data_IF_498017089737
#
_entry.id   IF_498017089737
#
_cell.length_a   1.000
_cell.length_b   1.000
_cell.length_c   1.000
_cell.angle_alpha   90.00
_cell.angle_beta   90.00
_cell.angle_gamma   90.00
#
_symmetry.space_group_name_H-M   'P 1'
#
loop_
_entity.id
_entity.type
_entity.pdbx_description
1 polymer ?
#
# COMPACT_ATOMS: atom_id res chain seq x y z
N UNK A 1 64.24 -52.05 -15.23
CA UNK A 1 63.44 -51.21 -15.51
C UNK A 1 62.22 -51.39 -16.17
N UNK A 2 61.16 -51.00 -15.61
CA UNK A 2 59.54 -51.37 -15.81
C UNK A 2 59.48 -50.16 -16.76
N UNK A 3 58.60 -51.01 -17.97
CA UNK A 3 58.13 -50.09 -18.95
C UNK A 3 57.16 -48.86 -18.80
N UNK A 4 56.63 -48.98 -17.46
CA UNK A 4 55.89 -48.18 -16.67
C UNK A 4 56.81 -46.62 -16.33
N UNK A 5 57.71 -46.72 -16.16
CA UNK A 5 59.07 -45.83 -15.51
C UNK A 5 59.71 -44.97 -16.61
N UNK A 6 59.72 -45.73 -18.03
CA UNK A 6 60.16 -45.56 -19.30
C UNK A 6 58.88 -44.30 -19.56
N UNK A 7 57.59 -44.57 -19.66
CA UNK A 7 56.39 -44.05 -19.90
C UNK A 7 56.26 -42.96 -19.58
N UNK A 8 56.53 -42.69 -18.10
CA UNK A 8 56.74 -41.69 -17.35
C UNK A 8 57.68 -41.07 -17.61
N UNK A 9 58.95 -41.15 -17.84
CA UNK A 9 59.69 -40.33 -18.18
C UNK A 9 59.66 -39.66 -19.29
N UNK A 10 59.04 -40.56 -20.31
CA UNK A 10 59.05 -40.11 -22.03
C UNK A 10 57.74 -38.97 -21.45
N UNK A 11 56.70 -39.05 -20.95
CA UNK A 11 55.85 -38.09 -20.49
C UNK A 11 56.25 -37.08 -19.96
N UNK A 12 56.92 -37.06 -18.88
CA UNK A 12 57.46 -35.65 -18.10
C UNK A 12 58.28 -34.80 -19.22
N UNK A 13 59.45 -35.54 -19.90
CA UNK A 13 60.48 -34.69 -21.06
C UNK A 13 59.24 -34.20 -22.03
N UNK A 14 58.34 -34.91 -22.41
CA UNK A 14 57.26 -34.34 -23.88
C UNK A 14 56.13 -33.06 -23.35
N UNK A 15 56.11 -33.53 -21.79
CA UNK A 15 55.42 -32.28 -21.20
C UNK A 15 56.34 -30.88 -20.82
N UNK A 16 57.54 -30.92 -20.67
CA UNK A 16 58.54 -30.10 -20.43
C UNK A 16 58.86 -29.36 -21.53
N UNK A 17 58.69 -30.08 -22.86
CA UNK A 17 59.06 -29.69 -24.39
C UNK A 17 57.50 -29.02 -24.66
N UNK A 18 56.78 -29.31 -24.13
CA UNK A 18 55.49 -28.64 -25.02
C UNK A 18 55.05 -27.53 -24.68
N UNK A 19 55.53 -26.93 -23.39
CA UNK A 19 55.06 -25.45 -22.48
C UNK A 19 55.80 -24.67 -23.36
N UNK A 20 57.33 -24.84 -23.92
CA UNK A 20 57.70 -24.14 -24.81
C UNK A 20 57.20 -23.88 -25.87
N UNK A 21 56.32 -22.12 -25.92
CA UNK A 21 55.64 -22.44 -27.04
C UNK A 21 56.38 -22.38 -28.59
N UNK A 22 57.85 -22.26 -28.96
CA UNK A 22 58.61 -22.71 -30.11
C UNK A 22 58.76 -24.24 -30.10
N UNK A 23 58.82 -24.71 -29.20
CA UNK A 23 58.73 -26.17 -29.40
C UNK A 23 57.69 -27.05 -29.93
N UNK A 24 56.53 -26.48 -29.06
CA UNK A 24 54.90 -27.16 -29.21
C UNK A 24 54.58 -26.45 -30.57
N UNK A 25 54.57 -25.29 -31.17
CA UNK A 25 54.45 -24.96 -32.32
C UNK A 25 55.17 -25.83 -33.55
N UNK A 26 56.64 -25.90 -33.08
CA UNK A 26 57.83 -26.60 -34.22
C UNK A 26 57.31 -28.16 -34.22
N UNK A 27 57.07 -28.90 -32.92
CA UNK A 27 56.65 -30.69 -32.99
C UNK A 27 55.26 -30.65 -33.94
N UNK A 28 53.92 -29.38 -33.37
CA UNK A 28 52.47 -29.34 -34.32
C UNK A 28 52.76 -29.23 -35.96
N UNK A 29 53.86 -28.34 -36.00
CA UNK A 29 53.79 -27.91 -38.03
C UNK A 29 54.77 -28.77 -38.52
N UNK A 30 55.69 -29.41 -37.95
CA UNK A 30 56.58 -30.49 -38.36
C UNK A 30 55.89 -31.70 -38.72
N UNK A 31 55.22 -32.22 -37.70
CA UNK A 31 54.15 -33.33 -38.24
C UNK A 31 53.51 -32.62 -39.16
N UNK A 32 52.69 -31.42 -39.50
CA UNK A 32 51.93 -31.06 -39.75
C UNK A 32 51.91 -30.90 -41.26
N UNK A 33 53.37 -30.50 -41.48
CA UNK A 33 54.18 -30.20 -42.53
C UNK A 33 54.75 -31.64 -43.59
N UNK A 34 55.36 -32.30 -42.75
CA UNK A 34 55.73 -34.06 -43.02
C UNK A 34 54.57 -34.83 -42.60
N UNK A 35 53.57 -34.51 -42.64
CA UNK A 35 52.53 -35.84 -42.41
C UNK A 35 52.45 -36.86 -43.06
N UNK A 36 52.30 -36.55 -44.22
CA UNK A 36 52.49 -37.78 -45.71
C UNK A 36 53.69 -39.09 -45.43
N UNK A 37 54.82 -38.40 -44.97
CA UNK A 37 56.19 -39.14 -44.58
C UNK A 37 55.66 -39.99 -43.15
N UNK A 38 55.15 -39.65 -42.19
CA UNK A 38 54.45 -40.19 -41.12
C UNK A 38 53.20 -41.44 -41.52
N UNK A 39 52.73 -41.08 -42.48
CA UNK A 39 51.61 -41.78 -42.97
C UNK A 39 51.54 -42.56 -43.16
N UNK A 40 52.77 -42.77 -44.64
CA UNK A 40 53.17 -43.98 -44.96
C UNK A 40 53.87 -45.05 -43.88
N UNK A 41 54.75 -44.64 -43.16
CA UNK A 41 55.32 -44.99 -42.08
C UNK A 41 54.40 -45.44 -41.01
N UNK A 42 53.18 -45.34 -40.66
CA UNK A 42 51.81 -45.56 -40.05
C UNK A 42 51.43 -46.85 -40.76
N UNK A 43 50.93 -47.36 -42.02
CA UNK A 43 50.36 -47.94 -42.69
C UNK A 43 51.37 -48.87 -42.94
N UNK A 44 52.61 -49.16 -42.83
CA UNK A 44 53.88 -50.04 -42.70
C UNK A 44 54.10 -50.51 -44.15
N UNK A 45 53.72 -49.26 -45.15
CA UNK A 45 54.31 -49.53 -46.53
C UNK A 45 55.95 -49.98 -46.98
N UNK A 46 56.13 -50.34 -47.81
CA UNK A 46 57.39 -50.89 -48.20
C UNK A 46 58.34 -50.05 -47.91
N UNK A 47 59.82 -50.45 -47.28
CA UNK A 47 60.88 -49.42 -47.82
C UNK A 47 61.32 -48.76 -48.84
N UNK A 48 61.13 -49.39 -50.18
CA UNK A 48 61.76 -49.09 -51.33
C UNK A 48 60.46 -47.68 -51.46
N UNK A 49 59.26 -48.20 -51.60
CA UNK A 49 58.22 -46.94 -51.23
C UNK A 49 58.35 -46.16 -50.69
N UNK A 50 58.94 -46.36 -49.59
CA UNK A 50 59.32 -44.60 -48.72
C UNK A 50 60.28 -43.80 -49.20
N UNK A 51 61.34 -44.48 -49.97
CA UNK A 51 62.47 -44.31 -50.46
C UNK A 51 62.04 -43.73 -51.58
N UNK A 52 61.69 -44.37 -52.35
CA UNK A 52 61.37 -42.96 -53.60
C UNK A 52 60.33 -41.63 -52.99
N UNK A 53 59.32 -42.44 -52.06
CA UNK A 53 58.46 -40.49 -51.67
C UNK A 53 59.67 -40.02 -50.83
N UNK A 54 60.29 -39.93 -50.12
CA UNK A 54 61.66 -39.07 -49.92
C UNK A 54 62.60 -38.54 -51.09
N UNK A 55 63.01 -38.97 -51.79
CA UNK A 55 63.92 -38.56 -52.90
C UNK A 55 62.94 -37.99 -53.48
N UNK A 56 61.45 -37.88 -53.81
CA UNK A 56 60.79 -37.33 -54.74
C UNK A 56 60.29 -35.66 -53.56
N UNK A 57 60.06 -36.22 -52.21
CA UNK A 57 59.46 -35.04 -51.20
C UNK A 57 60.75 -35.22 -49.72
N UNK A 58 61.75 -34.45 -50.17
CA UNK A 58 62.81 -34.63 -48.85
C UNK A 58 61.93 -34.14 -47.53
N UNK A 59 62.32 -34.94 -46.37
CA UNK A 59 61.61 -34.41 -44.96
C UNK A 59 62.05 -32.21 -45.11
N UNK A 60 61.20 -31.85 -45.05
CA UNK A 60 61.08 -30.60 -44.56
C UNK A 60 61.44 -29.69 -43.12
N UNK A 61 62.48 -30.19 -42.99
CA UNK A 61 63.09 -29.61 -41.27
C UNK A 61 63.46 -28.54 -41.17
N UNK A 62 63.19 -27.31 -42.39
CA UNK A 62 63.32 -26.23 -42.21
C UNK A 62 61.99 -25.11 -42.25
N UNK A 63 60.77 -25.53 -43.12
CA UNK A 63 59.86 -24.93 -42.92
C UNK A 63 58.79 -24.94 -41.86
N UNK A 64 58.81 -25.88 -40.93
CA UNK A 64 58.19 -26.18 -39.58
C UNK A 64 58.95 -24.77 -38.91
N UNK A 65 60.44 -25.06 -38.36
CA UNK A 65 60.96 -23.66 -37.80
C UNK A 65 60.43 -22.42 -37.98
N UNK A 66 60.32 -22.14 -39.39
CA UNK A 66 60.16 -21.20 -39.83
C UNK A 66 58.46 -20.45 -39.55
N UNK A 67 57.83 -21.33 -39.93
CA UNK A 67 56.34 -21.12 -39.26
C UNK A 67 55.96 -20.75 -37.45
N UNK A 68 56.89 -21.66 -36.64
CA UNK A 68 56.72 -21.61 -35.55
C UNK A 68 57.85 -20.17 -35.11
N UNK A 69 58.80 -19.57 -35.53
CA UNK A 69 59.49 -18.26 -35.31
C UNK A 69 58.59 -17.55 -35.93
N UNK A 70 57.23 -17.78 -36.65
CA UNK A 70 56.36 -16.59 -37.26
C UNK A 70 55.44 -16.67 -36.41
N UNK A 71 54.61 -17.93 -35.85
CA UNK A 71 53.77 -17.97 -34.45
C UNK A 71 54.08 -17.08 -33.45
N UNK A 72 55.00 -17.81 -33.18
CA UNK A 72 55.75 -16.94 -31.59
C UNK A 72 55.75 -15.73 -31.68
N UNK A 73 56.51 -14.77 -32.69
CA UNK A 73 56.15 -13.38 -33.30
C UNK A 73 54.91 -12.92 -33.17
N UNK A 74 53.82 -13.83 -33.76
CA UNK A 74 52.86 -12.96 -34.35
C UNK A 74 51.81 -13.26 -33.23
N UNK A 75 51.70 -13.85 -32.60
CA UNK A 75 50.33 -14.06 -31.83
C UNK A 75 50.27 -13.30 -30.24
N UNK A 76 51.54 -12.66 -30.32
CA UNK A 76 51.65 -11.72 -28.90
C UNK A 76 51.37 -10.39 -28.91
N UNK A 77 51.91 -10.28 -30.66
CA UNK A 77 51.20 -9.09 -31.19
C UNK A 77 49.49 -8.52 -31.52
N UNK A 78 49.22 -10.16 -31.96
CA UNK A 78 47.82 -10.01 -32.12
C UNK A 78 46.70 -9.73 -31.28
N UNK A 79 47.56 -10.06 -29.95
CA UNK A 79 46.78 -10.35 -28.47
C UNK A 79 46.99 -8.59 -28.14
N UNK A 80 47.82 -7.94 -27.88
CA UNK A 80 48.51 -6.79 -27.59
C UNK A 80 47.18 -6.08 -28.94
N UNK A 81 47.16 -6.07 -29.96
CA UNK A 81 46.40 -5.25 -30.78
C UNK A 81 44.74 -5.67 -30.41
N UNK A 82 44.41 -6.63 -29.74
CA UNK A 82 42.83 -7.17 -29.51
C UNK A 82 42.71 -7.01 -28.41
N UNK A 83 42.88 -6.89 -27.22
CA UNK A 83 42.88 -6.83 -26.25
C UNK A 83 41.63 -5.23 -25.70
N UNK A 84 42.79 -4.21 -26.68
CA UNK A 84 42.19 -2.68 -26.35
C UNK A 84 40.62 -2.96 -27.13
N UNK A 85 40.43 -3.39 -27.98
CA UNK A 85 39.12 -3.62 -28.42
C UNK A 85 38.09 -4.10 -28.33
N UNK A 86 38.38 -5.73 -27.39
CA UNK A 86 37.95 -6.12 -26.35
C UNK A 86 37.04 -5.25 -24.92
N UNK A 87 37.99 -4.31 -25.03
CA UNK A 87 37.69 -3.74 -23.16
C UNK A 87 36.82 -2.49 -23.69
N UNK A 88 36.96 -1.57 -25.20
CA UNK A 88 36.43 -0.71 -25.79
C UNK A 88 34.85 -0.95 -25.91
N UNK A 89 34.64 -1.94 -26.69
CA UNK A 89 33.50 -2.55 -27.05
C UNK A 89 33.22 -3.01 -25.27
N UNK A 90 33.42 -3.29 -24.58
CA UNK A 90 32.47 -4.29 -23.01
C UNK A 90 32.06 -2.50 -22.42
N UNK A 91 33.37 -1.64 -22.78
CA UNK A 91 32.66 -0.34 -21.94
C UNK A 91 31.79 0.60 -22.54
N UNK A 92 31.64 0.24 -24.18
CA UNK A 92 30.46 0.87 -24.76
C UNK A 92 29.13 0.39 -24.50
N UNK A 93 29.16 -1.34 -24.55
CA UNK A 93 27.68 -1.98 -23.56
C UNK A 93 27.41 -1.14 -22.79
N UNK A 94 28.21 -1.57 -21.87
CA UNK A 94 28.06 -0.49 -20.18
C UNK A 94 27.19 0.56 -20.21
N UNK A 95 27.80 1.54 -20.82
CA UNK A 95 27.41 2.87 -21.56
C UNK A 95 26.13 2.76 -21.83
N UNK A 96 25.84 2.08 -22.60
CA UNK A 96 24.22 1.84 -23.54
C UNK A 96 23.32 1.46 -22.33
N UNK A 97 23.97 0.47 -21.78
CA UNK A 97 22.57 -0.18 -20.87
C UNK A 97 22.77 0.76 -19.81
N UNK A 98 23.69 1.22 -19.25
CA UNK A 98 23.52 2.09 -18.53
C UNK A 98 22.41 3.43 -18.37
N UNK A 99 22.91 4.20 -19.71
CA UNK A 99 21.80 5.50 -20.12
C UNK A 99 20.47 4.89 -20.58
N UNK A 100 19.88 2.72 -21.24
CA UNK A 100 18.81 2.95 -21.08
C UNK A 100 18.20 2.59 -19.75
N UNK A 101 18.91 2.04 -18.82
CA UNK A 101 17.90 2.17 -17.42
C UNK A 101 17.76 3.72 -16.75
N UNK A 102 18.49 4.68 -17.62
CA UNK A 102 18.18 6.01 -16.66
C UNK A 102 16.80 6.42 -17.31
N UNK A 103 17.06 6.08 -18.65
CA UNK A 103 15.55 6.89 -19.46
C UNK A 103 14.37 5.75 -19.23
N UNK A 104 14.56 4.76 -18.87
CA UNK A 104 13.53 3.90 -18.27
C UNK A 104 12.90 4.38 -17.01
N UNK A 105 13.59 4.33 -16.22
CA UNK A 105 13.28 5.11 -14.60
C UNK A 105 13.05 6.38 -14.44
N UNK A 106 13.61 7.10 -15.53
CA UNK A 106 12.90 8.53 -15.61
C UNK A 106 11.60 8.36 -16.20
N UNK A 107 11.03 7.34 -16.75
CA UNK A 107 9.60 7.31 -18.15
C UNK A 107 9.35 6.83 -16.83
N UNK A 108 9.42 5.97 -16.25
CA UNK A 108 8.17 5.24 -15.24
C UNK A 108 7.83 6.45 -13.23
N UNK A 109 9.16 7.21 -13.45
CA UNK A 109 9.16 8.15 -12.29
C UNK A 109 7.69 9.36 -12.97
N UNK A 110 7.91 9.44 -14.43
CA UNK A 110 7.20 10.35 -14.77
C UNK A 110 5.42 10.08 -14.81
N UNK A 111 5.32 8.80 -15.10
CA UNK A 111 4.03 7.93 -15.30
C UNK A 111 2.96 7.95 -13.79
N UNK A 112 4.30 7.51 -12.97
CA UNK A 112 3.98 7.71 -11.23
C UNK A 112 3.32 8.69 -10.91
N UNK A 113 4.68 9.99 -10.86
CA UNK A 113 3.52 11.53 -10.74
C UNK A 113 2.58 11.79 -11.07
N UNK A 114 2.61 11.78 -12.72
CA UNK A 114 1.15 11.76 -13.64
C UNK A 114 -0.05 11.13 -12.83
N UNK A 115 -0.25 10.26 -12.30
CA UNK A 115 -0.97 9.09 -11.94
C UNK A 115 -1.17 9.83 -10.34
N UNK A 116 -0.29 9.88 -9.40
CA UNK A 116 -0.16 10.68 -8.32
C UNK A 116 -1.06 11.57 -8.50
N UNK A 117 -0.55 13.02 -9.00
CA UNK A 117 -1.26 14.05 -9.22
C UNK A 117 -2.87 13.88 -9.94
N UNK A 118 -3.40 13.24 -10.67
CA UNK A 118 -4.38 12.67 -11.10
C UNK A 118 -5.34 12.35 -9.81
N UNK A 119 -4.81 11.43 -8.78
CA UNK A 119 -5.56 10.89 -7.62
C UNK A 119 -5.56 12.13 -6.51
N UNK A 120 -4.58 12.95 -6.41
CA UNK A 120 -4.93 14.22 -6.12
C UNK A 120 -5.69 15.29 -6.30
N UNK A 121 -6.13 15.14 -7.40
CA UNK A 121 -6.99 16.24 -7.82
C UNK A 121 -8.18 15.71 -7.58
N UNK A 122 -8.43 14.48 -7.49
CA UNK A 122 -9.86 14.01 -7.80
C UNK A 122 -9.88 13.64 -6.38
N UNK A 123 -8.84 13.70 -5.42
CA UNK A 123 -9.86 13.92 -3.83
C UNK A 123 -9.47 14.85 -3.55
N UNK A 124 -8.83 16.36 -4.21
CA UNK A 124 -9.24 17.71 -3.91
C UNK A 124 -10.53 17.93 -4.74
N UNK A 125 -11.27 17.90 -5.67
CA UNK A 125 -12.54 17.62 -6.23
C UNK A 125 -13.26 17.16 -5.45
N UNK A 126 -13.48 15.91 -4.71
CA UNK A 126 -14.08 15.19 -3.40
C UNK A 126 -14.50 15.89 -1.92
N UNK A 127 -13.19 16.40 -1.61
CA UNK A 127 -13.01 18.12 -0.91
C UNK A 127 -13.52 18.61 -0.45
N UNK A 128 -13.87 19.28 -1.92
CA UNK A 128 -14.68 20.62 -2.32
C UNK A 128 -15.97 20.44 -1.97
N UNK A 129 -16.00 19.12 -3.05
CA UNK A 129 -18.06 18.65 -3.12
C UNK A 129 -18.84 18.54 -1.90
N UNK A 130 -17.66 17.97 -0.75
CA UNK A 130 -18.20 17.69 0.58
C UNK A 130 -18.64 19.13 1.28
N UNK A 131 -17.02 20.17 1.02
CA UNK A 131 -17.07 20.81 1.91
C UNK A 131 -18.13 21.82 1.30
N UNK A 132 -18.74 21.71 0.11
CA UNK A 132 -20.16 22.50 -0.27
C UNK A 132 -21.34 22.07 0.05
N UNK A 133 -21.23 20.50 0.13
CA UNK A 133 -22.78 19.72 0.57
C UNK A 133 -22.99 20.17 2.29
N UNK A 134 -22.24 20.51 3.05
CA UNK A 134 -21.87 20.52 4.53
C UNK A 134 -22.28 22.12 4.51
N UNK A 135 -21.85 23.26 3.49
CA UNK A 135 -22.31 24.13 3.75
C UNK A 135 -23.36 24.50 3.54
N UNK A 136 -24.08 23.89 2.45
CA UNK A 136 -25.99 23.90 1.92
C UNK A 136 -26.23 22.71 3.25
N UNK A 137 -25.87 22.18 3.96
CA UNK A 137 -26.89 21.14 4.71
C UNK A 137 -26.76 22.36 6.03
N UNK A 138 -25.41 22.87 6.58
CA UNK A 138 -25.62 24.26 7.67
C UNK A 138 -26.67 25.44 7.32
N UNK A 139 -26.89 25.72 6.10
CA UNK A 139 -27.68 26.75 6.00
C UNK A 139 -29.10 26.23 5.81
N UNK A 140 -29.61 25.24 5.32
CA UNK A 140 -30.82 24.34 5.26
C UNK A 140 -31.27 24.39 6.59
N UNK A 141 -30.43 23.75 7.51
CA UNK A 141 -30.62 23.16 9.32
C UNK A 141 -30.88 24.83 9.89
N UNK A 142 -29.99 25.80 9.81
CA UNK A 142 -30.02 27.00 9.96
C UNK A 142 -31.47 27.51 9.83
N UNK A 143 -31.72 27.49 8.63
CA UNK A 143 -33.16 28.41 8.24
C UNK A 143 -34.24 27.55 8.73
N UNK A 144 -34.09 26.36 8.78
CA UNK A 144 -34.93 25.20 9.40
C UNK A 144 -35.50 25.24 10.59
N UNK A 145 -34.27 25.58 11.59
CA UNK A 145 -34.49 26.32 12.85
C UNK A 145 -34.73 27.33 13.00
N UNK A 146 -34.78 28.26 12.44
CA UNK A 146 -34.78 29.43 12.52
C UNK A 146 -36.71 29.73 12.19
N UNK A 147 -36.92 28.87 10.79
CA UNK A 147 -38.60 28.96 10.35
C UNK A 147 -39.04 28.12 11.50
N UNK A 148 -38.93 27.08 12.30
CA UNK A 148 -39.81 26.14 13.48
C UNK A 148 -39.98 27.13 14.70
N UNK A 149 -38.67 28.03 15.17
CA UNK A 149 -38.23 28.85 16.13
C UNK A 149 -39.69 29.92 16.17
N UNK A 150 -39.64 30.72 15.16
CA UNK A 150 -40.94 31.64 14.42
C UNK A 150 -42.22 30.72 14.92
N UNK A 151 -42.60 29.63 13.78
CA UNK A 151 -44.13 28.93 13.84
C UNK A 151 -44.41 28.62 15.51
N UNK A 152 -43.35 28.11 16.56
CA UNK A 152 -43.67 28.16 17.92
C UNK A 152 -43.28 29.11 19.08
N UNK A 153 -43.18 30.15 18.52
CA UNK A 153 -42.70 31.08 19.51
C UNK A 153 -41.84 30.82 20.65
N UNK A 154 -40.73 30.12 20.11
CA UNK A 154 -39.68 29.46 21.21
C UNK A 154 -39.06 30.44 21.73
N UNK A 155 -38.82 30.52 23.19
CA UNK A 155 -38.02 31.29 23.92
C UNK A 155 -36.49 31.64 23.71
N UNK A 156 -35.91 32.23 23.40
CA UNK A 156 -34.25 32.51 23.17
C UNK A 156 -33.50 31.57 23.68
N UNK A 157 -34.12 31.34 24.83
CA UNK A 157 -33.16 30.75 26.00
C UNK A 157 -33.14 29.16 25.40
N UNK A 158 -34.16 28.73 24.49
CA UNK A 158 -34.00 27.19 23.89
C UNK A 158 -33.54 27.03 22.78
N UNK A 159 -32.66 25.98 23.40
CA UNK A 159 -31.57 25.21 22.37
C UNK A 159 -32.14 24.18 21.69
N UNK A 160 -32.71 24.30 20.35
CA UNK A 160 -33.01 23.12 19.36
C UNK A 160 -32.17 23.02 18.23
N UNK A 161 -32.18 22.28 18.27
CA UNK A 161 -31.11 21.21 16.92
C UNK A 161 -31.76 20.25 15.73
N UNK A 162 -30.90 20.36 15.13
CA UNK A 162 -31.69 19.76 13.78
C UNK A 162 -30.33 18.26 13.71
N UNK A 163 -31.06 17.06 13.96
CA UNK A 163 -30.31 16.22 13.54
C UNK A 163 -30.76 15.30 12.30
N UNK A 164 -30.26 14.39 11.46
CA UNK A 164 -30.42 13.56 11.43
C UNK A 164 -30.91 12.24 12.25
N UNK A 165 -31.79 11.62 11.59
CA UNK A 165 -32.49 10.27 12.72
C UNK A 165 -32.67 9.21 11.79
N UNK A 166 -32.55 8.09 12.55
CA UNK A 166 -33.01 6.67 12.36
C UNK A 166 -35.08 6.75 12.18
N UNK A 167 -35.39 5.88 11.19
CA UNK A 167 -36.71 6.11 11.24
C UNK A 167 -37.76 5.49 12.42
N UNK A 168 -37.34 4.74 13.16
CA UNK A 168 -38.14 4.49 14.31
C UNK A 168 -37.68 5.57 15.19
N UNK A 169 -37.23 6.38 15.46
CA UNK A 169 -37.86 7.76 16.33
C UNK A 169 -38.60 8.40 16.03
N UNK A 170 -39.59 8.76 17.28
CA UNK A 170 -40.80 9.40 16.97
C UNK A 170 -40.75 10.50 17.84
N UNK A 171 -41.91 11.31 17.63
CA UNK A 171 -41.97 12.53 18.05
C UNK A 171 -42.56 12.83 19.37
N UNK A 172 -41.71 12.87 20.93
CA UNK A 172 -41.45 12.57 22.14
C UNK A 172 -40.82 12.04 22.34
N UNK A 173 -40.33 11.26 21.80
CA UNK A 173 -39.12 10.24 21.81
C UNK A 173 -37.97 10.98 22.74
N UNK A 174 -37.30 10.38 23.83
CA UNK A 174 -35.69 10.96 24.01
C UNK A 174 -34.76 10.66 22.99
N UNK A 175 -33.88 11.56 22.49
CA UNK A 175 -32.84 11.29 21.45
C UNK A 175 -31.57 10.71 21.93
N UNK A 176 -30.74 9.94 21.59
CA UNK A 176 -29.83 10.03 21.58
C UNK A 176 -28.61 9.67 20.44
N UNK A 177 -27.62 9.70 20.88
CA UNK A 177 -26.12 10.07 19.78
C UNK A 177 -25.22 8.44 19.32
N UNK A 178 -25.70 8.48 18.50
CA UNK A 178 -24.62 7.51 17.74
C UNK A 178 -24.17 8.09 16.62
N UNK A 179 -22.21 8.16 16.70
CA UNK A 179 -21.84 8.64 15.22
C UNK A 179 -22.29 10.13 14.80
N UNK A 180 -23.30 10.74 15.43
CA UNK A 180 -23.78 11.92 15.15
C UNK A 180 -25.12 12.06 14.72
N UNK A 181 -26.10 10.56 14.90
CA UNK A 181 -27.29 9.89 14.32
C UNK A 181 -27.61 10.03 15.66
N UNK A 182 -29.48 10.83 15.54
CA UNK A 182 -30.35 10.50 16.80
C UNK A 182 -31.14 9.34 16.13
N UNK A 183 -31.06 8.61 17.66
CA UNK A 183 -32.10 7.44 17.81
C UNK A 183 -32.43 6.98 18.85
N UNK A 184 -33.45 6.70 18.82
CA UNK A 184 -34.31 5.88 20.56
C UNK A 184 -33.62 4.52 20.96
N UNK A 185 -33.20 4.88 22.01
CA UNK A 185 -32.33 4.21 23.27
C UNK A 185 -32.54 4.12 24.87
N UNK A 186 -32.01 3.38 25.49
CA UNK A 186 -32.67 3.19 26.83
C UNK A 186 -30.92 3.56 27.43
N UNK A 187 -31.54 4.14 28.87
CA UNK A 187 -30.35 4.65 29.33
C UNK A 187 -29.03 3.66 29.69
N UNK A 188 -28.97 2.32 29.79
CA UNK A 188 -27.96 0.95 29.79
C UNK A 188 -27.15 1.15 28.58
N UNK A 189 -27.68 1.93 27.49
CA UNK A 189 -26.43 1.77 26.39
C UNK A 189 -25.40 2.66 25.99
N UNK A 190 -25.34 3.33 27.11
CA UNK A 190 -23.97 4.01 27.07
C UNK A 190 -24.14 5.58 26.21
N UNK A 191 -25.26 5.71 25.39
CA UNK A 191 -24.78 6.45 24.23
C UNK A 191 -25.10 7.91 24.74
N UNK A 192 -24.59 9.00 24.93
CA UNK A 192 -24.88 10.54 25.41
C UNK A 192 -26.49 10.73 24.67
N UNK A 193 -27.09 11.52 25.61
CA UNK A 193 -28.23 12.01 25.79
C UNK A 193 -28.35 13.56 24.90
N UNK A 194 -29.42 13.57 23.96
CA UNK A 194 -29.39 14.90 22.84
C UNK A 194 -30.14 15.44 23.45
N UNK A 195 -31.59 15.19 23.65
CA UNK A 195 -32.60 15.66 23.97
C UNK A 195 -34.34 15.30 23.94
N UNK A 196 -34.85 16.02 23.38
CA UNK A 196 -36.51 15.63 23.71
C UNK A 196 -36.75 15.57 22.25
N UNK A 197 -37.02 14.72 21.15
CA UNK A 197 -37.48 15.29 19.84
C UNK A 197 -39.04 15.80 19.78
N UNK A 198 -39.15 16.59 19.13
CA UNK A 198 -40.35 17.92 19.39
C UNK A 198 -40.90 17.85 17.97
N UNK A 199 -40.24 17.63 17.22
CA UNK A 199 -40.90 17.27 15.55
C UNK A 199 -39.84 16.71 14.67
N UNK A 200 -40.30 16.13 13.34
CA UNK A 200 -39.67 14.94 12.65
C UNK A 200 -40.61 15.90 10.71
N UNK A 201 -39.57 16.23 10.32
CA UNK A 201 -39.73 16.58 8.94
C UNK A 201 -39.34 15.62 8.29
N UNK A 202 -39.93 14.31 8.28
CA UNK A 202 -40.15 13.75 6.89
C UNK A 202 -39.51 12.50 7.98
N UNK A 203 -38.50 11.40 7.45
CA UNK A 203 -38.19 9.97 8.02
C UNK A 203 -36.77 10.50 8.51
N UNK A 204 -36.17 11.35 7.97
CA UNK A 204 -34.46 11.27 7.97
C UNK A 204 -34.27 11.83 8.89
N UNK A 205 -35.22 13.27 9.39
CA UNK A 205 -34.52 14.08 10.39
C UNK A 205 -35.76 14.79 10.97
N UNK A 206 -35.03 15.44 12.27
CA UNK A 206 -35.40 15.73 13.83
C UNK A 206 -35.20 16.53 14.45
N UNK A 207 -36.21 17.00 14.81
CA UNK A 207 -35.98 18.56 15.88
C UNK A 207 -35.93 18.36 17.28
N UNK A 208 -34.77 18.75 17.97
CA UNK A 208 -34.71 18.29 19.50
C UNK A 208 -34.15 19.20 20.00
N UNK A 209 -34.84 19.36 21.16
CA UNK A 209 -34.68 20.69 22.10
C UNK A 209 -34.09 19.80 23.11
N UNK A 210 -32.31 20.40 23.40
CA UNK A 210 -31.55 20.07 24.32
C UNK A 210 -31.87 20.34 25.87
N UNK A 211 -32.03 22.04 25.48
CA UNK A 211 -32.11 22.55 26.94
C UNK A 211 -33.56 23.31 26.36
N UNK A 212 -34.02 24.15 27.74
CA UNK A 212 -35.38 25.24 27.50
C UNK A 212 -36.79 24.90 27.97
N UNK A 213 -37.74 25.60 27.81
CA UNK A 213 -39.09 25.13 28.59
C UNK A 213 -40.14 24.67 27.07
N UNK A 214 -40.29 23.13 27.14
CA UNK A 214 -40.98 22.85 26.38
C UNK A 214 -42.81 23.71 26.93
N UNK A 215 -42.94 24.22 26.08
CA UNK A 215 -44.48 24.52 25.74
C UNK A 215 -45.43 23.55 24.98
N UNK A 216 -46.57 23.03 25.93
CA UNK A 216 -47.67 22.54 25.59
C UNK A 216 -47.98 22.63 24.16
N UNK A 217 -48.17 23.93 23.39
CA UNK A 217 -48.31 23.84 22.28
C UNK A 217 -47.22 23.52 20.82
N UNK A 218 -46.07 23.18 21.00
CA UNK A 218 -45.08 22.24 20.88
C UNK A 218 -45.41 21.26 20.91
N UNK A 219 -45.17 20.72 22.10
CA UNK A 219 -45.08 19.00 22.08
C UNK A 219 -45.78 19.21 23.69
N UNK A 220 -47.46 18.03 23.60
CA UNK A 220 -47.80 17.54 25.34
C UNK A 220 -46.98 16.71 25.56
N UNK A 221 -45.61 16.64 25.97
CA UNK A 221 -44.63 15.04 26.41
C UNK A 221 -45.54 14.65 27.78
N UNK A 222 -46.54 15.42 28.83
CA UNK A 222 -47.45 14.64 29.63
C UNK A 222 -48.32 13.51 28.93
N UNK A 223 -48.99 13.72 27.80
CA UNK A 223 -49.67 13.04 26.89
C UNK A 223 -48.69 11.94 26.11
N UNK A 224 -47.57 12.21 25.85
CA UNK A 224 -46.55 11.59 24.61
C UNK A 224 -46.01 10.70 25.68
N UNK A 225 -45.53 11.10 26.76
CA UNK A 225 -45.14 10.29 27.72
C UNK A 225 -45.60 9.39 28.81
N UNK A 226 -46.53 9.83 29.30
CA UNK A 226 -47.64 9.73 30.09
C UNK A 226 -47.23 9.84 31.26
N UNK A 227 -46.72 10.69 31.11
CA UNK A 227 -46.01 11.48 32.82
C UNK A 227 -47.26 12.52 33.40
N UNK A 228 -47.16 12.30 34.58
CA UNK A 228 -48.82 12.68 35.65
C UNK A 228 -48.40 13.40 36.47
N UNK A 229 -47.18 13.53 37.22
CA UNK A 229 -46.63 13.75 38.62
C UNK A 229 -45.39 14.80 38.38
N UNK A 230 -45.36 15.93 39.12
CA UNK A 230 -44.30 16.95 39.58
C UNK A 230 -43.01 15.93 39.89
N UNK A 231 -41.99 16.35 39.52
CA UNK A 231 -40.51 16.25 40.12
C UNK A 231 -39.82 15.68 38.51
N UNK A 232 -38.62 15.40 39.13
CA UNK A 232 -37.52 15.41 37.92
C UNK A 232 -37.65 13.92 37.02
N UNK A 233 -37.46 13.79 35.77
CA UNK A 233 -37.04 12.70 35.16
C UNK A 233 -36.20 12.18 34.49
N UNK A 234 -35.52 11.08 34.45
CA UNK A 234 -34.66 10.39 33.63
C UNK A 234 -34.65 9.60 32.96
N UNK A 235 -34.15 8.76 31.78
CA UNK A 235 -34.04 8.11 30.75
C UNK A 235 -34.28 6.59 31.31
N UNK A 236 -35.20 5.47 31.12
CA UNK A 236 -35.74 4.45 31.51
C UNK A 236 -34.60 3.52 31.18
N UNK A 237 -33.86 2.95 32.15
CA UNK A 237 -33.20 1.38 31.78
C UNK A 237 -33.72 0.23 30.77
N UNK A 238 -35.35 0.29 30.74
CA UNK A 238 -36.03 -0.76 30.56
C UNK A 238 -36.83 -0.33 29.39
N UNK A 239 -37.42 0.99 28.92
CA UNK A 239 -38.05 1.37 28.01
C UNK A 239 -37.63 2.49 27.26
N UNK A 240 -37.47 2.03 26.04
CA UNK A 240 -36.43 2.71 24.63
C UNK A 240 -37.21 3.89 24.81
N UNK A 241 -36.49 4.93 24.96
CA UNK A 241 -36.75 6.69 25.26
C UNK A 241 -37.83 7.25 25.76
N UNK A 242 -38.39 6.52 26.91
CA UNK A 242 -39.01 7.02 27.84
C UNK A 242 -38.70 7.74 29.62
N UNK A 243 -39.21 8.29 29.30
CA UNK A 243 -39.42 9.23 30.90
C UNK A 243 -39.34 8.13 31.96
N UNK A 244 -38.59 8.16 33.49
CA UNK A 244 -39.12 7.70 34.50
C UNK A 244 -39.05 8.47 35.42
N UNK A 245 -39.88 8.63 36.53
CA UNK A 245 -39.43 9.83 37.48
C UNK A 245 -38.11 9.14 38.51
N UNK A 246 -37.09 9.89 38.09
CA UNK A 246 -35.79 9.94 39.36
C UNK A 246 -36.45 9.30 40.76
N UNK A 247 -35.87 7.58 40.96
CA UNK A 247 -36.26 7.32 41.98
C UNK A 247 -35.09 7.20 43.18
N UNK A 248 -35.65 7.55 44.19
CA UNK A 248 -34.98 8.27 45.73
C UNK A 248 -34.26 7.00 46.04
N UNK A 249 -33.54 6.27 45.02
CA UNK A 249 -32.76 5.21 45.91
C UNK A 249 -31.19 5.87 44.99
N UNK A 250 -30.03 5.42 46.36
CA UNK A 250 -28.91 5.37 45.62
C UNK A 250 -28.34 5.20 43.94
N UNK A 251 -27.50 6.37 43.37
CA UNK A 251 -27.35 6.11 42.12
C UNK A 251 -26.92 7.52 41.81
N UNK A 252 -26.23 7.18 40.69
CA UNK A 252 -26.44 8.50 39.63
C UNK A 252 -26.96 8.50 38.59
N UNK A 253 -28.02 9.69 38.47
CA UNK A 253 -29.28 9.69 37.31
C UNK A 253 -28.66 10.68 36.41
N UNK A 254 -29.45 10.35 35.11
CA UNK A 254 -28.97 11.85 33.96
C UNK A 254 -30.39 12.10 33.70
N UNK A 255 -30.56 13.06 34.37
CA UNK A 255 -31.95 13.93 34.73
C UNK A 255 -31.71 14.39 33.23
N UNK A 256 -32.95 14.54 32.73
CA UNK A 256 -33.25 14.87 31.42
C UNK A 256 -34.22 16.16 31.21
N UNK A 257 -35.23 16.49 32.53
CA UNK A 257 -36.15 17.59 32.55
C UNK A 257 -36.90 17.07 33.67
N UNK A 258 -37.28 18.30 34.27
CA UNK A 258 -38.56 18.47 35.64
C UNK A 258 -40.06 19.01 35.14
N UNK A 259 -40.44 18.25 35.39
CA UNK A 259 -42.14 18.44 35.36
C UNK A 259 -42.74 19.17 36.62
N UNK A 260 -42.80 20.86 36.68
CA UNK A 260 -43.41 21.37 37.61
C UNK A 260 -44.48 21.75 37.84
N UNK A 261 -44.79 21.94 38.51
CA UNK A 261 -46.35 22.06 39.63
C UNK A 261 -47.65 22.61 38.51
N UNK A 262 -47.43 23.73 37.82
CA UNK A 262 -48.13 24.25 36.70
C UNK A 262 -47.94 23.49 35.65
N UNK A 263 -47.29 22.86 35.48
CA UNK A 263 -47.76 21.04 34.48
C UNK A 263 -46.67 21.68 32.85
N UNK A 264 -45.66 22.87 33.12
CA UNK A 264 -44.42 22.98 32.12
C UNK A 264 -43.18 21.88 32.57
N UNK A 265 -43.10 21.43 31.45
CA UNK A 265 -41.62 21.07 31.39
C UNK A 265 -40.43 21.63 31.01
N UNK A 266 -39.38 21.36 32.10
CA UNK A 266 -38.13 22.27 31.92
C UNK A 266 -36.88 21.11 31.45
N UNK A 267 -36.68 21.12 30.03
CA UNK A 267 -35.57 20.26 29.25
C UNK A 267 -34.12 20.59 30.46
N UNK A 268 -33.78 20.44 30.97
CA UNK A 268 -32.24 20.48 31.79
C UNK A 268 -31.34 19.00 31.41
N UNK A 269 -30.27 18.99 30.80
CA UNK A 269 -29.49 17.84 31.08
C UNK A 269 -28.77 18.21 32.75
N UNK A 270 -29.29 17.34 33.57
CA UNK A 270 -28.63 17.64 34.84
C UNK A 270 -27.85 15.92 35.62
N UNK A 271 -26.56 16.07 36.11
CA UNK A 271 -26.36 14.43 36.53
C UNK A 271 -26.29 14.90 38.26
N UNK A 272 -27.46 13.92 38.79
CA UNK A 272 -27.95 14.10 39.81
C UNK A 272 -27.28 12.42 40.92
N UNK A 273 -26.40 12.84 41.78
CA UNK A 273 -25.49 11.47 42.84
C UNK A 273 -26.76 11.71 43.59
N UNK A 274 -27.35 10.65 44.05
CA UNK A 274 -28.07 10.52 45.50
C UNK A 274 -27.43 9.65 46.18
N UNK A 275 -26.70 10.55 47.68
CA UNK A 275 -25.88 9.75 48.07
C UNK A 275 -26.48 8.55 49.20
N UNK A 276 -25.83 7.06 48.86
CA UNK A 276 -26.41 6.56 50.77
C UNK A 276 -26.82 7.04 51.64
N UNK A 277 -27.81 7.06 51.95
CA UNK A 277 -28.22 7.40 53.30
C UNK A 277 -27.58 6.48 54.45
N UNK A 278 -27.17 7.43 54.97
CA UNK A 278 -26.07 6.73 55.75
C UNK A 278 -27.31 6.06 57.36
#
# INVERSE_FOLDING_TARGET
MKFEELIETIKGKLYERISHPFLFSFTFFFFGVNWRFFYKLYLGDSIASIDSLLQTNPIEYCKPALYSLFYVLFIPLLSLFSEPYAELVKTGILKARNYMRKNWQEHDMKTIAEIEEKYIQEINGLKSTIGSERRNYFNISESLKDWYRKEHELSDDTILQFYKCFPDLMVGDIALDQNKEALRGAANSGWPILGVVVDKPGSEYAFVIEKGILKPSVLDIREKQNINKPGKYCLSDVNLSRLTLVPDKEGTYHVIGELMEDGTFLVSKESLSIPKKR
#
